data_IF_134415891656
#
_entry.id   IF_134415891656
#
_cell.length_a   1.000
_cell.length_b   1.000
_cell.length_c   1.000
_cell.angle_alpha   90.00
_cell.angle_beta   90.00
_cell.angle_gamma   90.00
#
_symmetry.space_group_name_H-M   'P 1'
#
loop_
_entity.id
_entity.type
_entity.pdbx_description
1 polymer ?
#
# COMPACT_ATOMS: atom_id res chain seq x y z
N UNK A 1 -6.86 -21.49 -3.51
CA UNK A 1 -6.09 -20.41 -3.23
C UNK A 1 -4.84 -20.43 -3.33
N UNK A 2 -4.51 -19.70 -5.30
CA UNK A 2 -2.74 -19.38 -4.88
C UNK A 2 -2.55 -18.18 -4.78
N UNK A 3 -1.88 -18.05 -4.07
CA UNK A 3 -1.25 -17.08 -2.89
C UNK A 3 0.50 -16.51 -2.97
N UNK A 4 0.73 -15.58 -4.49
CA UNK A 4 2.38 -15.38 -4.25
C UNK A 4 2.81 -14.23 -3.90
N UNK A 5 3.44 -14.18 -2.75
CA UNK A 5 4.22 -13.33 -2.61
C UNK A 5 4.84 -12.46 -3.10
N UNK A 6 4.78 -11.44 -3.72
CA UNK A 6 5.91 -10.35 -4.75
C UNK A 6 6.88 -9.85 -3.76
N UNK A 7 5.94 -9.16 -2.62
CA UNK A 7 7.03 -8.38 -2.00
C UNK A 7 6.55 -8.90 -0.20
N UNK A 8 7.19 -8.91 0.57
CA UNK A 8 6.92 -8.58 1.79
C UNK A 8 8.05 -8.19 2.69
N UNK A 9 8.57 -6.91 2.50
CA UNK A 9 9.55 -5.92 3.08
C UNK A 9 8.99 -5.02 3.97
N UNK A 10 10.12 -4.82 4.83
CA UNK A 10 9.46 -3.49 5.69
C UNK A 10 11.24 -2.90 5.77
N UNK A 11 11.29 -2.01 5.73
CA UNK A 11 12.90 -0.80 5.68
C UNK A 11 12.12 0.08 6.37
N UNK A 12 13.10 0.16 7.84
CA UNK A 12 13.29 1.17 9.15
C UNK A 12 14.37 2.12 8.54
N UNK A 13 14.02 3.56 8.88
CA UNK A 13 15.55 4.27 8.85
C UNK A 13 14.63 5.43 9.47
N UNK A 14 15.38 5.61 11.19
CA UNK A 14 15.21 6.25 12.32
C UNK A 14 13.84 6.18 12.79
N UNK A 15 13.12 7.30 12.80
CA UNK A 15 11.52 7.07 13.04
C UNK A 15 10.78 6.67 12.41
N UNK A 16 11.39 6.42 11.07
CA UNK A 16 10.28 6.18 9.09
C UNK A 16 10.58 4.78 9.29
N UNK A 17 9.28 4.15 9.03
CA UNK A 17 8.82 2.49 8.47
C UNK A 17 8.17 2.60 6.78
N UNK A 18 8.70 2.13 6.19
CA UNK A 18 8.81 1.47 4.88
C UNK A 18 8.24 0.09 4.66
N UNK A 19 6.82 -0.35 4.67
CA UNK A 19 6.29 -1.26 4.73
C UNK A 19 5.69 -1.37 3.27
N UNK A 20 6.14 -2.86 2.35
CA UNK A 20 5.76 -2.54 1.12
C UNK A 20 5.39 -4.25 1.28
N UNK A 21 3.90 -4.74 1.01
CA UNK A 21 3.15 -6.23 0.77
C UNK A 21 2.08 -6.33 -0.25
N UNK A 22 2.46 -7.18 -0.71
CA UNK A 22 2.15 -7.18 -2.50
C UNK A 22 2.05 -8.84 -2.70
N UNK A 23 0.64 -9.57 -2.98
CA UNK A 23 0.21 -10.89 -2.90
C UNK A 23 -0.31 -11.00 -4.05
N UNK A 24 -0.12 -11.87 -5.05
CA UNK A 24 -0.54 -12.12 -6.09
C UNK A 24 -1.66 -13.12 -5.63
N UNK A 25 -2.62 -12.92 -6.12
CA UNK A 25 -4.31 -13.98 -6.09
C UNK A 25 -5.34 -13.65 -6.45
N UNK A 26 -6.16 -14.93 -6.84
CA UNK A 26 -7.09 -14.98 -7.17
C UNK A 26 -8.52 -15.23 -6.63
N UNK A 27 -8.49 -13.93 -5.50
CA UNK A 27 -9.43 -13.82 -4.60
C UNK A 27 -10.56 -13.18 -4.55
N UNK A 28 -11.98 -13.31 -5.37
CA UNK A 28 -13.06 -12.36 -6.30
C UNK A 28 -13.49 -11.21 -5.24
N UNK A 29 -12.71 -11.34 -3.51
CA UNK A 29 -13.11 -10.13 -2.89
C UNK A 29 -11.93 -8.83 -3.98
N UNK A 30 -10.46 -9.21 -4.50
CA UNK A 30 -9.74 -8.75 -5.08
C UNK A 30 -9.67 -8.76 -6.65
N UNK A 31 -10.58 -7.91 -7.74
CA UNK A 31 -10.46 -8.46 -8.85
C UNK A 31 -9.20 -7.42 -9.48
N UNK A 32 -8.55 -7.37 -9.28
CA UNK A 32 -7.08 -6.73 -9.80
C UNK A 32 -6.22 -7.68 -9.49
N UNK A 33 -6.46 -9.02 -9.08
CA UNK A 33 -5.54 -9.86 -9.06
C UNK A 33 -4.49 -9.93 -8.37
N UNK A 34 -5.04 -8.80 -7.28
CA UNK A 34 -3.39 -8.29 -6.00
C UNK A 34 -4.00 -7.55 -5.00
N UNK A 35 -3.64 -8.78 -3.82
CA UNK A 35 -3.96 -7.75 -2.23
C UNK A 35 -2.62 -7.14 -1.77
N UNK A 36 -2.95 -5.83 -1.41
CA UNK A 36 -1.34 -5.26 -1.10
C UNK A 36 -1.72 -4.15 -0.04
N UNK A 37 -0.66 -3.48 0.96
CA UNK A 37 -0.64 -2.67 1.66
C UNK A 37 0.91 -2.06 1.39
N UNK A 38 1.12 -0.46 0.71
CA UNK A 38 2.51 0.08 0.76
C UNK A 38 1.81 0.97 1.63
N UNK A 39 2.96 0.99 2.76
CA UNK A 39 2.44 1.68 4.01
C UNK A 39 4.20 2.42 4.46
N UNK A 40 3.88 4.08 4.36
CA UNK A 40 5.11 4.56 4.99
C UNK A 40 4.54 5.50 5.62
N UNK A 41 4.88 5.65 7.47
CA UNK A 41 4.78 6.27 8.08
C UNK A 41 5.67 5.71 9.31
N UNK A 42 5.19 6.60 10.83
CA UNK A 42 6.32 6.38 11.83
C UNK A 42 6.46 5.77 12.21
N UNK A 43 7.63 5.14 13.04
CA UNK A 43 7.56 4.19 13.95
C UNK A 43 7.15 4.80 15.34
N UNK A 44 7.17 5.98 15.60
CA UNK A 44 6.94 6.22 17.20
C UNK A 44 5.43 6.57 17.38
N UNK A 45 4.85 5.99 16.56
CA UNK A 45 3.11 6.28 17.02
C UNK A 45 2.45 7.90 16.50
N UNK A 46 3.37 8.47 15.85
CA UNK A 46 2.83 9.63 14.44
C UNK A 46 1.79 9.15 13.56
N UNK A 47 1.62 7.91 13.23
CA UNK A 47 0.72 7.14 12.35
C UNK A 47 1.65 7.02 11.16
N UNK A 48 0.82 7.15 9.98
CA UNK A 48 0.72 7.38 8.85
C UNK A 48 1.02 8.33 7.97
N UNK A 49 1.96 7.88 7.02
CA UNK A 49 2.41 9.37 6.50
C UNK A 49 1.43 9.59 5.01
N UNK A 50 1.75 8.39 4.39
CA UNK A 50 1.13 7.64 2.63
C UNK A 50 0.57 6.01 2.70
N UNK A 51 -0.21 5.76 2.87
CA UNK A 51 -0.53 4.53 2.81
C UNK A 51 -1.42 3.95 1.53
N UNK A 52 -1.21 3.45 0.29
CA UNK A 52 -2.21 2.59 -0.34
C UNK A 52 -2.06 1.23 0.12
N UNK A 53 -3.62 0.80 0.07
CA UNK A 53 -4.27 -0.34 0.14
C UNK A 53 -5.39 -0.68 -0.62
N UNK A 54 -5.79 -1.84 -0.45
CA UNK A 54 -7.39 -2.35 -1.01
C UNK A 54 -7.84 -3.33 0.33
N UNK A 55 -7.54 -3.25 1.29
CA UNK A 55 -8.21 -3.96 2.04
C UNK A 55 -9.27 -3.48 3.26
N UNK A 56 -9.79 -2.92 2.42
CA UNK A 56 -11.59 -2.70 2.61
C UNK A 56 -12.56 -3.25 3.05
N UNK A 57 -13.71 -2.43 3.53
CA UNK A 57 -14.81 -3.06 3.41
C UNK A 57 -15.78 -3.57 1.76
N UNK A 58 -15.29 -2.46 0.75
CA UNK A 58 -15.96 -2.62 -0.37
C UNK A 58 -15.11 -3.11 -1.86
N UNK A 59 -15.37 -4.28 -1.94
CA UNK A 59 -14.50 -5.18 -2.95
C UNK A 59 -13.97 -4.58 -4.10
N UNK A 60 -12.72 -4.72 -4.50
CA UNK A 60 -12.28 -3.94 -5.43
C UNK A 60 -11.93 -2.35 -5.32
N UNK A 61 -12.13 -1.74 -4.16
CA UNK A 61 -11.85 -0.19 -3.95
C UNK A 61 -10.20 -0.55 -3.30
N UNK A 62 -9.47 0.51 -4.13
CA UNK A 62 -8.39 0.82 -3.74
C UNK A 62 -8.45 2.57 -3.34
N UNK A 63 -7.53 2.69 -2.45
CA UNK A 63 -7.53 3.85 -1.31
C UNK A 63 -6.03 4.00 -1.03
N UNK A 64 -6.18 6.01 -1.00
CA UNK A 64 -4.70 6.53 -0.39
C UNK A 64 -5.33 7.29 0.50
N UNK A 65 -4.55 6.42 1.60
CA UNK A 65 -4.63 7.09 3.07
C UNK A 65 -3.78 7.93 3.19
N UNK A 66 -3.58 9.20 3.34
CA UNK A 66 -2.97 10.22 4.38
C UNK A 66 -3.09 10.29 5.67
N UNK A 67 -2.42 11.44 6.36
CA UNK A 67 -2.51 11.87 7.61
C UNK A 67 -4.12 12.39 7.85
N UNK A 68 -4.51 13.16 6.79
CA UNK A 68 -5.63 14.13 6.94
C UNK A 68 -7.01 13.56 6.01
N UNK A 69 -6.74 12.66 5.30
CA UNK A 69 -7.46 12.14 4.49
C UNK A 69 -7.45 11.02 3.87
N UNK A 70 -8.81 9.83 3.95
CA UNK A 70 -8.86 8.40 3.11
C UNK A 70 -9.70 8.71 1.95
N UNK A 71 -8.81 8.72 0.53
CA UNK A 71 -9.67 8.97 -1.08
C UNK A 71 -9.07 7.77 -1.42
N UNK A 72 -10.22 7.41 -2.33
CA UNK A 72 -10.50 6.43 -3.26
C UNK A 72 -9.26 6.76 -4.58
N UNK A 73 -8.58 5.78 -5.37
CA UNK A 73 -7.90 5.84 -6.30
C UNK A 73 -8.00 5.32 -7.18
N UNK A 74 -7.62 5.52 -8.57
CA UNK A 74 -7.76 4.30 -9.91
C UNK A 74 -6.45 3.51 -9.29
N UNK A 75 -6.38 2.37 -9.77
CA UNK A 75 -5.68 1.06 -9.66
C UNK A 75 -4.47 1.24 -11.15
N UNK A 76 -3.72 1.78 -11.45
CA UNK A 76 -2.93 1.93 -12.46
C UNK A 76 -2.09 0.71 -12.97
N UNK A 77 -2.24 -0.24 -11.91
CA UNK A 77 -1.69 -1.48 -12.08
C UNK A 77 -0.63 -2.01 -11.11
N UNK A 78 0.08 -3.36 -10.38
CA UNK A 78 0.41 -3.33 -9.38
C UNK A 78 1.93 -2.37 -9.24
N UNK A 79 2.81 -2.82 -10.32
CA UNK A 79 3.62 -2.64 -10.72
C UNK A 79 3.93 -0.57 -10.26
N UNK A 80 3.07 -0.19 -11.28
CA UNK A 80 3.09 1.42 -11.64
C UNK A 80 2.60 1.97 -10.32
N UNK A 81 2.06 1.07 -9.35
CA UNK A 81 1.19 1.63 -8.49
C UNK A 81 2.34 1.37 -7.20
N UNK A 82 3.31 0.79 -7.15
CA UNK A 82 4.64 0.61 -6.22
C UNK A 82 5.52 1.57 -6.58
N UNK A 83 5.76 2.06 -8.11
CA UNK A 83 6.73 2.83 -8.48
C UNK A 83 6.32 4.54 -7.61
N UNK A 84 4.72 4.64 -8.12
CA UNK A 84 4.45 5.68 -7.46
C UNK A 84 4.61 6.41 -6.32
N UNK A 85 4.23 5.05 -5.25
CA UNK A 85 4.59 5.06 -3.94
C UNK A 85 6.16 5.44 -3.81
N UNK A 86 6.85 5.28 -4.13
CA UNK A 86 8.20 4.93 -3.87
C UNK A 86 8.79 6.07 -4.51
N UNK A 87 8.53 7.20 -5.68
CA UNK A 87 8.66 8.59 -6.10
C UNK A 87 7.96 9.17 -4.84
N UNK A 88 6.74 9.25 -4.59
CA UNK A 88 6.09 9.70 -3.40
C UNK A 88 6.99 9.84 -1.92
N UNK A 89 7.04 8.93 -1.77
CA UNK A 89 8.15 8.87 -0.41
C UNK A 89 8.92 9.37 0.11
N UNK A 90 10.02 9.76 -1.63
CA UNK A 90 11.45 10.58 -1.48
C UNK A 90 11.45 12.02 -1.52
N UNK A 91 9.88 12.49 -1.75
CA UNK A 91 9.11 13.83 -1.20
C UNK A 91 8.39 14.00 -0.07
N UNK A 92 8.55 13.23 1.13
CA UNK A 92 7.62 12.94 2.20
C UNK A 92 8.82 12.98 3.09
N UNK A 93 8.38 13.76 4.34
CA UNK A 93 8.73 14.01 5.78
C UNK A 93 9.13 12.67 6.10
#
# INVERSE_FOLDING_TARGET
MVHAVIEDVEDRVDNRVIRRKIIRTNDEKFPSGYRYALHYGYTDGRGTILRYDNENQTPGRHECHTTDDIREIKFPGMMALREQFLEEIEELP
#
